data_IF_608258839791
#
_entry.id   IF_608258839791
#
_cell.length_a   1.000
_cell.length_b   1.000
_cell.length_c   1.000
_cell.angle_alpha   90.00
_cell.angle_beta   90.00
_cell.angle_gamma   90.00
#
_symmetry.space_group_name_H-M   'P 1'
#
loop_
_entity.id
_entity.type
_entity.pdbx_description
1 polymer ?
#
# COMPACT_ATOMS: atom_id res chain seq x y z
N UNK A 1 -59.94 -23.03 -9.45
CA UNK A 1 -59.14 -21.81 -9.43
C UNK A 1 -58.05 -21.62 -8.41
N UNK A 2 -58.55 -21.97 -7.21
CA UNK A 2 -57.16 -22.12 -6.11
C UNK A 2 -55.50 -23.12 -6.54
N UNK A 3 -55.64 -23.81 -6.91
CA UNK A 3 -55.10 -24.92 -7.55
C UNK A 3 -54.41 -24.11 -8.19
N UNK A 4 -54.71 -23.49 -9.07
CA UNK A 4 -53.56 -22.86 -10.38
C UNK A 4 -53.08 -21.89 -9.71
N UNK A 5 -53.52 -20.95 -8.94
CA UNK A 5 -52.60 -19.99 -8.12
C UNK A 5 -51.63 -20.51 -7.14
N UNK A 6 -51.86 -21.68 -6.62
CA UNK A 6 -50.59 -21.72 -5.78
C UNK A 6 -49.45 -22.86 -6.62
N UNK A 7 -49.99 -22.68 -7.83
CA UNK A 7 -48.89 -23.45 -8.78
C UNK A 7 -48.12 -21.85 -9.21
N UNK A 8 -48.70 -21.23 -9.65
CA UNK A 8 -48.00 -20.19 -9.71
C UNK A 8 -47.35 -19.16 -8.78
N UNK A 9 -48.01 -19.29 -7.86
CA UNK A 9 -47.12 -18.50 -6.74
C UNK A 9 -45.48 -19.83 -6.41
N UNK A 10 -45.81 -20.94 -6.53
CA UNK A 10 -44.39 -21.63 -6.33
C UNK A 10 -43.85 -22.08 -7.48
N UNK A 11 -44.21 -20.85 -8.70
CA UNK A 11 -43.21 -21.16 -9.76
C UNK A 11 -42.49 -19.25 -9.66
N UNK A 12 -43.38 -18.24 -9.10
CA UNK A 12 -42.39 -17.05 -8.64
C UNK A 12 -41.06 -17.20 -7.68
N UNK A 13 -41.26 -18.28 -6.41
CA UNK A 13 -40.79 -18.75 -5.56
C UNK A 13 -39.32 -19.12 -5.77
N UNK A 14 -38.78 -19.78 -6.63
CA UNK A 14 -37.68 -20.41 -7.49
C UNK A 14 -36.44 -19.51 -8.56
N UNK A 15 -37.07 -18.10 -8.35
CA UNK A 15 -36.03 -17.34 -9.61
C UNK A 15 -35.46 -15.84 -8.55
N UNK A 16 -35.18 -16.16 -7.01
CA UNK A 16 -34.61 -15.56 -6.70
C UNK A 16 -33.48 -15.56 -5.33
N UNK A 17 -32.82 -17.01 -6.33
CA UNK A 17 -31.69 -16.96 -5.07
C UNK A 17 -30.51 -17.02 -5.71
N UNK A 18 -29.91 -17.15 -7.17
CA UNK A 18 -28.50 -16.94 -7.11
C UNK A 18 -27.89 -15.88 -7.14
N UNK A 19 -27.94 -14.86 -5.77
CA UNK A 19 -26.60 -13.88 -5.23
C UNK A 19 -25.50 -15.07 -5.47
N UNK A 20 -24.97 -15.33 -6.96
CA UNK A 20 -23.55 -15.77 -6.75
C UNK A 20 -22.91 -14.72 -6.52
N UNK A 21 -22.41 -14.51 -5.14
CA UNK A 21 -20.95 -14.00 -4.71
C UNK A 21 -19.76 -14.43 -5.35
N UNK A 22 -19.83 -13.59 -6.76
CA UNK A 22 -18.41 -13.61 -7.42
C UNK A 22 -17.78 -13.17 -6.41
N UNK A 23 -16.77 -13.71 -5.47
CA UNK A 23 -15.14 -13.02 -4.85
C UNK A 23 -14.57 -12.53 -6.08
N UNK A 24 -14.06 -11.44 -5.76
CA UNK A 24 -13.23 -10.89 -6.84
C UNK A 24 -11.43 -11.61 -7.56
N UNK A 25 -11.30 -11.94 -8.52
CA UNK A 25 -9.94 -12.53 -8.06
C UNK A 25 -8.82 -11.69 -7.94
N UNK A 26 -7.52 -12.73 -7.21
CA UNK A 26 -6.55 -11.67 -5.97
C UNK A 26 -5.16 -12.00 -6.66
N UNK A 27 -4.63 -11.37 -6.09
CA UNK A 27 -2.93 -11.79 -6.15
C UNK A 27 -2.24 -11.98 -4.73
N UNK A 28 -1.62 -12.51 -4.78
CA UNK A 28 -0.17 -12.19 -3.22
C UNK A 28 0.22 -11.85 -3.87
N UNK A 29 0.97 -10.91 -3.00
CA UNK A 29 2.03 -9.68 -3.29
C UNK A 29 2.80 -9.02 -2.32
N UNK A 30 4.18 -9.31 -1.93
CA UNK A 30 5.45 -9.18 -1.22
C UNK A 30 6.01 -8.20 -1.74
N UNK A 31 6.95 -7.47 -0.96
CA UNK A 31 8.11 -6.24 -0.74
C UNK A 31 8.78 -6.10 0.41
N UNK A 32 10.25 -6.32 -0.40
CA UNK A 32 11.11 -6.14 0.27
C UNK A 32 12.14 -4.77 0.23
N UNK A 33 12.41 -4.39 0.93
CA UNK A 33 13.03 -2.66 0.83
C UNK A 33 14.00 -2.50 1.92
N UNK A 34 14.98 -1.77 2.18
CA UNK A 34 15.96 -1.15 3.52
C UNK A 34 15.69 0.22 3.14
N UNK A 35 15.46 1.02 4.69
CA UNK A 35 15.23 2.47 4.22
C UNK A 35 16.47 3.06 5.32
N UNK A 36 17.36 3.75 4.22
CA UNK A 36 18.54 4.71 4.98
C UNK A 36 18.10 6.15 4.62
N UNK A 37 19.02 7.13 4.94
CA UNK A 37 19.33 8.11 5.06
C UNK A 37 20.69 8.26 3.84
N UNK A 38 20.60 9.66 3.67
CA UNK A 38 21.78 10.28 2.74
C UNK A 38 22.90 9.88 2.88
N UNK A 39 23.52 9.56 4.46
CA UNK A 39 24.48 8.74 4.54
C UNK A 39 24.55 7.17 4.95
N UNK A 40 23.76 6.69 4.95
CA UNK A 40 23.09 5.31 4.48
C UNK A 40 23.28 4.90 6.04
N UNK A 41 22.53 5.11 6.96
CA UNK A 41 21.88 5.26 8.11
C UNK A 41 20.21 4.64 8.11
N UNK A 42 20.19 3.41 9.12
CA UNK A 42 18.72 2.83 8.61
C UNK A 42 17.90 3.95 9.56
N UNK A 43 16.76 3.88 8.75
CA UNK A 43 15.70 5.00 9.39
C UNK A 43 14.49 3.96 10.04
N UNK A 44 14.04 3.84 10.93
CA UNK A 44 13.24 3.29 11.62
C UNK A 44 11.41 4.31 11.34
N UNK A 45 10.79 3.28 11.35
CA UNK A 45 9.07 4.12 11.52
C UNK A 45 8.45 4.33 9.86
N UNK A 46 9.28 4.33 8.86
CA UNK A 46 9.02 4.79 7.50
C UNK A 46 7.62 3.87 7.17
N UNK A 47 6.63 4.01 6.47
CA UNK A 47 5.92 3.15 6.54
C UNK A 47 5.62 3.09 4.97
N UNK A 48 5.38 1.86 4.30
CA UNK A 48 5.24 1.83 2.79
C UNK A 48 3.54 1.50 2.27
N UNK A 49 3.15 2.16 1.43
CA UNK A 49 1.67 2.07 0.97
C UNK A 49 1.77 1.60 -0.72
N UNK A 50 1.11 1.31 -1.17
CA UNK A 50 0.49 1.33 -2.71
C UNK A 50 0.43 3.11 -2.93
N UNK A 51 0.18 3.43 -4.18
CA UNK A 51 0.40 4.44 -4.29
C UNK A 51 -1.50 4.90 -4.62
N UNK A 52 -2.17 3.69 -4.65
CA UNK A 52 -3.55 4.01 -4.70
C UNK A 52 -4.12 4.18 -3.22
N UNK A 53 -3.15 4.09 -2.15
CA UNK A 53 -3.44 4.70 -0.92
C UNK A 53 -3.80 3.25 0.26
N UNK A 54 -4.09 2.14 -0.29
CA UNK A 54 -3.73 0.47 0.13
C UNK A 54 -2.96 0.47 1.24
N UNK A 55 -2.96 0.25 2.45
CA UNK A 55 -1.95 -0.24 3.30
C UNK A 55 -1.49 -1.82 3.01
N UNK A 56 -0.07 -2.16 3.11
CA UNK A 56 -0.31 -3.59 3.29
C UNK A 56 -0.44 -3.97 4.32
N UNK A 57 -0.41 -5.18 4.87
CA UNK A 57 -0.57 -5.93 6.17
C UNK A 57 -0.13 -4.80 7.57
N UNK A 58 -1.23 -4.57 8.03
CA UNK A 58 -1.03 -3.72 9.39
C UNK A 58 0.28 -3.66 10.45
N UNK A 59 1.06 -4.90 10.49
CA UNK A 59 2.46 -5.40 11.18
C UNK A 59 3.52 -5.34 10.07
N UNK A 60 3.88 -5.20 8.26
CA UNK A 60 4.39 -5.24 7.71
C UNK A 60 4.97 -4.52 6.86
N UNK A 61 4.23 -3.40 7.04
CA UNK A 61 4.12 -2.37 5.82
C UNK A 61 5.43 -1.18 6.61
N UNK A 62 6.34 -1.58 7.42
CA UNK A 62 6.68 -0.19 8.53
C UNK A 62 8.07 -0.75 8.43
N UNK A 63 9.31 -0.36 8.34
CA UNK A 63 10.42 -0.21 8.88
C UNK A 63 10.86 -0.04 10.52
N UNK A 64 11.74 -1.19 10.61
CA UNK A 64 12.24 -1.88 12.02
C UNK A 64 13.46 -0.78 12.36
N UNK A 65 14.23 -2.07 12.98
CA UNK A 65 15.30 -0.55 14.00
C UNK A 65 16.53 -0.43 12.60
N UNK A 66 16.89 -1.41 11.91
CA UNK A 66 17.55 -1.90 10.85
C UNK A 66 16.98 -0.92 9.70
N UNK A 67 16.13 -0.78 9.31
CA UNK A 67 15.47 0.25 8.18
C UNK A 67 14.73 -1.09 6.98
N UNK A 68 14.75 -2.51 7.81
CA UNK A 68 14.09 -3.21 7.00
C UNK A 68 12.71 -3.13 7.10
N UNK A 69 12.25 -3.42 5.55
CA UNK A 69 10.85 -3.25 5.16
C UNK A 69 10.60 -4.71 4.69
N UNK A 70 9.41 -5.68 4.95
CA UNK A 70 8.77 -6.96 4.50
C UNK A 70 7.41 -6.90 4.28
N UNK A 71 7.09 -6.16 3.59
CA UNK A 71 5.51 -5.63 3.23
C UNK A 71 4.80 -6.91 2.58
N UNK A 72 3.55 -7.08 3.07
CA UNK A 72 2.77 -8.27 2.11
C UNK A 72 1.37 -7.46 2.34
N UNK A 73 0.63 -8.14 1.15
CA UNK A 73 -0.85 -7.66 1.10
C UNK A 73 -1.04 -8.74 -0.19
N UNK A 74 -2.60 -8.47 -0.30
CA UNK A 74 -3.11 -9.45 -1.32
C UNK A 74 -4.22 -8.17 -2.12
N UNK A 75 -4.18 -8.46 -2.99
CA UNK A 75 -4.84 -7.16 -3.88
C UNK A 75 -5.90 -7.83 -4.92
N UNK A 76 -6.78 -7.15 -5.44
CA UNK A 76 -7.73 -7.51 -6.28
C UNK A 76 -6.94 -7.33 -7.53
N UNK A 77 -7.15 -8.09 -8.11
CA UNK A 77 -6.59 -8.50 -10.23
C UNK A 77 -7.66 -7.35 -10.62
N UNK A 78 -7.16 -6.50 -11.73
CA UNK A 78 -5.89 -6.87 -12.23
C UNK A 78 -4.83 -5.63 -11.67
N UNK A 79 -4.88 -5.25 -10.22
CA UNK A 79 -4.23 -4.15 -9.83
C UNK A 79 -2.71 -4.39 -8.99
N UNK A 80 -2.13 -5.44 -9.86
CA UNK A 80 -0.61 -5.47 -8.60
C UNK A 80 -0.20 -3.80 -8.90
N UNK A 81 0.96 -3.57 -7.60
CA UNK A 81 0.87 -2.24 -7.41
C UNK A 81 2.35 -1.88 -8.09
N UNK A 82 2.42 -1.11 -8.99
CA UNK A 82 3.11 -0.58 -9.73
C UNK A 82 3.58 0.92 -9.48
N UNK A 83 3.04 1.07 -8.28
CA UNK A 83 4.18 2.55 -7.63
C UNK A 83 3.99 2.16 -5.77
N UNK A 84 4.78 2.76 -5.19
CA UNK A 84 4.58 2.48 -3.84
C UNK A 84 5.24 4.03 -3.63
N UNK A 85 4.50 4.26 -2.31
CA UNK A 85 5.14 5.25 -1.45
C UNK A 85 5.66 5.24 -0.11
N UNK A 86 6.47 5.39 0.19
CA UNK A 86 7.12 5.36 1.65
C UNK A 86 7.08 6.69 2.19
N UNK A 87 6.35 6.80 3.13
CA UNK A 87 5.74 7.91 4.54
C UNK A 87 6.47 7.66 5.85
N UNK A 88 6.98 8.75 5.89
CA UNK A 88 7.65 9.09 7.31
C UNK A 88 6.16 8.90 8.32
N UNK A 89 5.66 8.62 8.97
CA UNK A 89 4.27 8.35 10.10
C UNK A 89 4.93 9.34 11.14
N UNK A 90 6.03 8.82 11.93
CA UNK A 90 6.40 9.39 13.33
C UNK A 90 7.20 10.77 13.46
N UNK A 91 7.34 11.85 11.98
CA UNK A 91 7.56 12.66 12.22
C UNK A 91 9.24 13.21 12.99
N UNK A 92 9.58 13.96 13.95
CA UNK A 92 10.31 14.30 13.98
C UNK A 92 11.64 12.40 15.06
N UNK A 93 10.63 11.55 15.10
CA UNK A 93 11.21 10.94 15.93
C UNK A 93 11.97 9.84 14.93
N UNK A 94 12.84 8.58 15.66
CA UNK A 94 13.75 8.14 14.73
C UNK A 94 14.65 8.71 13.79
N UNK A 95 14.83 9.81 14.12
CA UNK A 95 16.34 10.52 12.89
C UNK A 95 15.93 12.22 12.25
N UNK A 96 15.01 12.53 12.57
CA UNK A 96 14.03 13.43 12.47
C UNK A 96 13.14 13.31 11.30
N UNK A 97 12.67 14.34 10.65
CA UNK A 97 11.22 14.39 9.66
C UNK A 97 11.90 14.30 8.39
N UNK A 98 11.59 13.09 7.37
CA UNK A 98 11.73 12.58 6.18
C UNK A 98 10.69 13.25 5.52
N UNK A 99 10.96 13.41 4.01
CA UNK A 99 10.42 13.61 2.82
C UNK A 99 9.45 12.41 2.60
N UNK A 100 8.55 12.12 1.79
CA UNK A 100 7.81 11.42 1.27
C UNK A 100 8.40 10.77 -0.12
N UNK A 101 8.19 9.23 -0.59
CA UNK A 101 9.32 9.40 -1.91
C UNK A 101 7.77 8.39 -2.37
N UNK A 102 7.86 8.55 -4.02
CA UNK A 102 7.64 7.99 -4.83
C UNK A 102 8.08 7.34 -5.52
N UNK A 103 8.03 5.98 -5.59
CA UNK A 103 8.93 4.63 -6.81
C UNK A 103 7.74 3.90 -7.80
N UNK A 104 8.02 4.34 -8.64
CA UNK A 104 7.51 2.69 -9.63
C UNK A 104 8.88 1.60 -9.40
N UNK A 105 8.21 0.41 -9.39
CA UNK A 105 8.39 -0.68 -8.93
C UNK A 105 7.91 -1.61 -10.15
N UNK A 106 7.30 -1.15 -11.12
CA UNK A 106 6.79 -2.28 -12.48
C UNK A 106 7.96 -2.78 -12.79
N UNK A 107 9.22 -2.66 -12.94
CA UNK A 107 10.35 -3.13 -13.73
C UNK A 107 11.06 -3.98 -12.07
N UNK A 108 10.78 -4.08 -11.17
CA UNK A 108 10.76 -4.64 -9.70
C UNK A 108 10.16 -5.45 -9.72
N UNK A 109 8.72 -6.02 -10.04
CA UNK A 109 7.63 -6.84 -9.81
C UNK A 109 8.16 -8.35 -10.52
N UNK A 110 8.20 -9.28 -10.00
CA UNK A 110 8.45 -10.81 -10.43
C UNK A 110 7.48 -11.57 -9.99
N UNK A 111 6.54 -12.10 -10.57
CA UNK A 111 5.49 -13.68 -10.65
C UNK A 111 6.76 -14.60 -10.30
N UNK A 112 6.73 -14.90 -8.63
CA UNK A 112 7.35 -16.22 -8.25
C UNK A 112 6.28 -17.44 -7.96
N UNK A 113 5.14 -17.39 -8.31
CA UNK A 113 4.21 -18.44 -8.28
C UNK A 113 3.20 -18.21 -9.45
N UNK A 114 2.84 -19.10 -9.97
CA UNK A 114 1.70 -19.17 -11.49
C UNK A 114 0.17 -19.16 -10.58
N UNK A 115 -0.78 -18.16 -10.67
CA UNK A 115 -2.53 -18.43 -10.09
C UNK A 115 -2.60 -19.52 -10.18
N UNK A 116 -3.64 -20.70 -9.85
CA UNK A 116 -4.69 -21.32 -9.56
C UNK A 116 -6.07 -21.06 -9.76
N UNK A 117 -6.69 -22.07 -10.67
CA UNK A 117 -8.19 -21.79 -11.28
C UNK A 117 -8.29 -20.16 -11.32
N UNK A 118 -9.53 -19.53 -10.88
CA UNK A 118 -10.36 -18.27 -11.31
C UNK A 118 -10.07 -17.50 -10.26
N UNK A 119 -9.56 -17.63 -9.03
CA UNK A 119 -9.43 -16.84 -8.40
C UNK A 119 -8.12 -16.45 -8.09
N UNK A 120 -7.03 -17.45 -7.71
CA UNK A 120 -5.99 -17.19 -7.45
C UNK A 120 -5.25 -16.85 -8.57
N UNK A 121 -4.38 -15.64 -9.11
CA UNK A 121 -4.00 -15.26 -10.26
C UNK A 121 -2.68 -15.10 -10.37
N UNK A 122 -1.89 -15.64 -9.04
CA UNK A 122 -0.91 -15.89 -8.26
C UNK A 122 -0.06 -14.95 -7.15
N UNK A 123 1.30 -15.48 -7.01
CA UNK A 123 2.40 -14.54 -6.12
C UNK A 123 3.34 -13.64 -6.79
N UNK A 124 3.31 -12.36 -6.85
CA UNK A 124 4.44 -11.69 -7.37
C UNK A 124 5.09 -11.21 -5.78
N UNK A 125 6.44 -10.72 -6.22
CA UNK A 125 7.45 -10.34 -5.33
C UNK A 125 8.07 -8.77 -6.08
N UNK A 126 8.48 -7.85 -5.01
CA UNK A 126 9.47 -6.81 -5.39
C UNK A 126 10.67 -6.65 -4.36
N UNK A 127 11.74 -6.89 -4.90
CA UNK A 127 13.20 -6.37 -4.02
C UNK A 127 13.80 -5.14 -4.45
N UNK A 128 13.67 -4.09 -3.46
CA UNK A 128 14.02 -2.46 -4.50
C UNK A 128 15.69 -2.63 -3.96
N UNK A 129 15.75 -3.46 -2.84
CA UNK A 129 17.33 -2.88 -1.79
C UNK A 129 17.30 -1.90 -1.04
N UNK A 130 18.34 -0.89 -1.35
CA UNK A 130 18.43 0.13 -0.42
C UNK A 130 17.60 1.32 -1.30
N UNK A 131 16.68 1.98 0.06
CA UNK A 131 15.88 3.26 -0.59
C UNK A 131 15.99 4.17 0.21
N UNK A 132 16.54 5.51 -0.58
CA UNK A 132 16.87 6.58 0.33
C UNK A 132 16.22 7.67 0.53
N UNK A 133 15.95 7.85 1.43
CA UNK A 133 15.33 9.12 2.09
C UNK A 133 16.01 10.83 2.50
N UNK A 134 15.49 11.87 2.19
CA UNK A 134 16.21 13.09 2.38
C UNK A 134 15.07 13.48 3.28
N UNK A 135 15.80 14.18 4.61
CA UNK A 135 15.40 14.80 5.57
C UNK A 135 14.70 16.14 5.01
N UNK A 136 13.24 16.35 5.70
CA UNK A 136 13.28 17.62 5.30
C UNK A 136 13.72 18.72 5.61
N UNK A 137 14.16 19.85 4.80
CA UNK A 137 14.61 20.84 5.12
C UNK A 137 13.77 21.87 6.20
N UNK A 138 14.85 22.14 7.49
CA UNK A 138 13.97 23.45 8.43
C UNK A 138 13.54 24.51 7.75
N UNK A 139 12.06 24.72 7.74
CA UNK A 139 11.35 25.96 7.06
C UNK A 139 12.07 26.67 8.35
N UNK A 140 13.15 26.79 8.60
CA UNK A 140 13.61 28.10 9.53
C UNK A 140 12.74 29.11 8.47
N UNK A 141 11.70 29.85 9.07
CA UNK A 141 11.06 31.19 8.49
C UNK A 141 12.00 31.69 8.78
N UNK A 142 12.55 32.87 8.22
CA UNK A 142 13.54 33.48 8.40
C UNK A 142 12.30 35.00 8.96
N UNK A 143 11.90 35.10 10.30
CA UNK A 143 10.64 36.38 10.78
C UNK A 143 12.25 37.51 11.17
N UNK A 144 12.87 37.43 10.06
CA UNK A 144 13.51 39.32 10.11
C UNK A 144 13.13 39.74 9.62
N UNK A 145 11.72 40.25 10.43
CA UNK A 145 10.79 41.52 10.29
C UNK A 145 11.38 42.76 11.10
N UNK A 146 12.00 43.48 9.51
CA UNK A 146 12.36 44.81 9.56
C UNK A 146 11.90 45.85 11.19
N UNK A 147 12.15 45.33 12.41
CA UNK A 147 12.09 46.78 12.63
C UNK A 147 13.37 47.76 12.31
N UNK A 148 12.99 48.79 11.48
CA UNK A 148 13.66 49.99 11.63
C UNK A 148 12.50 50.87 11.32
N UNK A 149 12.18 51.86 12.53
CA UNK A 149 12.97 53.23 12.52
C UNK A 149 12.01 54.38 12.00
N UNK A 150 11.03 54.91 12.77
CA UNK A 150 10.11 55.92 12.92
C UNK A 150 11.26 56.67 14.18
N UNK A 151 11.84 57.82 13.73
CA UNK A 151 12.32 58.76 14.48
C UNK A 151 11.17 59.77 14.20
#
# INVERSE_FOLDING_TARGET
MKRILNYLLGLMGIGAVSCTMYGTPYVEFSLSARVIDEAGNPIQGIEVRTKSGQPFDDKTGYADYLGNIKAKCSYMWPSEPDEVVFLDVDGDYNGGEFDSLELDISDKVKQTKKGSGDWYQGTYKAELGDVTLTLKADQTEDNNTNEEESL
#
